data_IF_356444928746
#
_entry.id   IF_356444928746
#
_cell.length_a   1.000
_cell.length_b   1.000
_cell.length_c   1.000
_cell.angle_alpha   90.00
_cell.angle_beta   90.00
_cell.angle_gamma   90.00
#
_symmetry.space_group_name_H-M   'P 1'
#
loop_
_entity.id
_entity.type
_entity.pdbx_description
1 polymer ?
#
# COMPACT_ATOMS: atom_id res chain seq x y z
N UNK A 1 -9.62 -3.99 3.72
CA UNK A 1 -9.67 -2.78 4.80
C UNK A 1 -10.41 -3.40 6.26
N UNK A 2 -10.01 -2.68 7.37
CA UNK A 2 -10.40 -3.35 8.71
C UNK A 2 -11.34 -2.17 8.66
N UNK A 3 -11.99 -2.08 9.82
CA UNK A 3 -13.20 -1.69 10.10
C UNK A 3 -13.30 -0.11 10.53
N UNK A 4 -11.93 -0.37 10.83
CA UNK A 4 -11.67 1.41 11.44
C UNK A 4 -10.96 2.26 10.23
N UNK A 5 -10.35 1.51 9.13
CA UNK A 5 -10.21 2.27 7.79
C UNK A 5 -11.35 2.49 7.01
N UNK A 6 -12.37 1.78 7.27
CA UNK A 6 -13.67 1.73 6.31
C UNK A 6 -14.31 2.71 6.89
N UNK A 7 -14.57 3.25 8.66
CA UNK A 7 -15.01 3.95 9.40
C UNK A 7 -14.68 5.17 8.30
N UNK A 8 -13.30 5.32 8.88
CA UNK A 8 -12.77 7.11 8.51
C UNK A 8 -12.80 7.32 7.01
N UNK A 9 -12.64 6.21 5.99
CA UNK A 9 -12.67 6.10 4.68
C UNK A 9 -14.19 6.83 4.27
N UNK A 10 -15.29 6.64 4.84
CA UNK A 10 -16.64 6.82 4.25
C UNK A 10 -17.29 7.47 5.88
N UNK A 11 -16.65 7.81 6.24
CA UNK A 11 -16.83 9.05 7.64
C UNK A 11 -18.31 8.49 8.30
N UNK A 12 -18.09 7.02 8.61
CA UNK A 12 -19.41 6.41 9.20
C UNK A 12 -19.77 6.55 10.75
N UNK A 13 -18.56 7.79 11.46
CA UNK A 13 -18.68 7.81 12.88
C UNK A 13 -18.21 7.00 13.55
N UNK A 14 -19.19 6.57 15.08
CA UNK A 14 -19.16 5.89 16.02
C UNK A 14 -19.16 4.45 15.89
N UNK A 15 -18.37 3.85 16.28
CA UNK A 15 -18.19 1.92 15.95
C UNK A 15 -19.44 1.56 15.65
N UNK A 16 -20.49 1.62 16.53
CA UNK A 16 -21.50 1.35 16.74
C UNK A 16 -22.27 1.67 15.10
N UNK A 17 -22.43 2.59 14.87
CA UNK A 17 -23.28 2.73 13.16
C UNK A 17 -21.97 2.03 12.13
N UNK A 18 -20.62 1.93 12.07
CA UNK A 18 -20.14 1.45 11.13
C UNK A 18 -20.32 -0.17 11.55
N UNK A 19 -20.61 -0.61 12.73
CA UNK A 19 -20.70 -2.30 12.77
C UNK A 19 -22.35 -2.50 12.05
N UNK A 20 -23.21 -1.09 12.18
CA UNK A 20 -24.77 -1.23 11.56
C UNK A 20 -24.36 -1.42 9.81
N UNK A 21 -23.77 -0.18 9.26
CA UNK A 21 -23.53 -0.67 7.80
C UNK A 21 -22.84 -1.51 7.49
N UNK A 22 -21.89 -2.27 7.83
CA UNK A 22 -21.25 -3.53 7.46
C UNK A 22 -21.95 -4.47 7.95
N UNK A 23 -22.78 -4.62 8.38
CA UNK A 23 -24.20 -5.40 9.16
C UNK A 23 -24.87 -5.92 8.12
N UNK A 24 -25.26 -4.65 7.60
CA UNK A 24 -26.41 -4.48 6.32
C UNK A 24 -26.10 -4.82 5.30
N UNK A 25 -24.17 -4.77 4.70
CA UNK A 25 -23.48 -5.27 3.20
C UNK A 25 -22.86 -6.55 3.76
N UNK A 26 -23.43 -7.75 4.41
CA UNK A 26 -22.99 -9.02 4.78
C UNK A 26 -23.13 -9.77 3.44
N UNK A 27 -23.82 -9.37 2.73
CA UNK A 27 -24.36 -10.25 1.35
C UNK A 27 -23.33 -9.91 0.61
N UNK A 28 -22.54 -8.87 0.69
CA UNK A 28 -21.73 -8.30 0.13
C UNK A 28 -19.92 -8.45 0.14
N UNK A 29 -19.83 -8.68 1.33
CA UNK A 29 -19.12 -8.14 2.12
C UNK A 29 -18.81 -9.50 2.81
N UNK A 30 -17.09 -10.09 2.87
CA UNK A 30 -16.98 -11.18 3.49
C UNK A 30 -15.95 -11.11 4.69
N UNK A 31 -15.98 -11.41 5.78
CA UNK A 31 -14.60 -10.39 6.92
C UNK A 31 -14.14 -11.96 7.46
N UNK A 32 -12.78 -11.47 8.26
CA UNK A 32 -12.21 -12.21 8.73
C UNK A 32 -11.71 -11.59 10.24
N UNK A 33 -11.69 -12.60 11.24
CA UNK A 33 -11.09 -12.05 12.55
C UNK A 33 -9.56 -11.93 12.63
N UNK A 34 -8.69 -11.45 12.82
CA UNK A 34 -7.53 -10.85 12.99
C UNK A 34 -6.44 -10.44 14.10
N UNK A 35 -6.83 -11.27 15.24
CA UNK A 35 -6.88 -10.64 16.77
C UNK A 35 -7.55 -10.15 17.19
N UNK A 36 -7.63 -8.44 17.74
CA UNK A 36 -8.74 -7.67 18.05
C UNK A 36 -9.29 -6.77 16.54
N UNK A 37 -8.87 -7.17 15.21
CA UNK A 37 -9.26 -6.12 14.06
C UNK A 37 -9.99 -7.50 13.59
N UNK A 38 -11.37 -6.71 12.67
CA UNK A 38 -12.27 -7.64 12.03
C UNK A 38 -12.05 -6.66 10.40
N UNK A 39 -11.17 -7.70 9.22
CA UNK A 39 -11.13 -7.19 8.07
C UNK A 39 -11.91 -7.69 7.28
N UNK A 40 -12.47 -6.47 6.35
CA UNK A 40 -13.33 -6.73 5.13
C UNK A 40 -12.77 -6.98 4.06
N UNK A 41 -13.69 -7.91 3.07
CA UNK A 41 -13.29 -7.98 1.56
C UNK A 41 -14.67 -8.12 0.77
N UNK A 42 -14.86 -8.06 -0.22
CA UNK A 42 -15.94 -8.28 -1.47
C UNK A 42 -16.12 -9.70 -1.49
N UNK A 43 -16.99 -10.29 -1.06
CA UNK A 43 -17.87 -11.68 -1.04
C UNK A 43 -17.89 -11.62 -2.97
N UNK A 44 -17.95 -13.22 -3.17
CA UNK A 44 -18.44 -13.23 -4.58
C UNK A 44 -19.42 -12.64 -5.24
N UNK A 45 -20.29 -11.80 -4.14
CA UNK A 45 -21.77 -11.24 -4.38
C UNK A 45 -21.12 -9.93 -5.30
N UNK A 46 -20.64 -9.76 -3.71
CA UNK A 46 -20.12 -8.62 -3.82
C UNK A 46 -18.99 -7.80 -5.16
N UNK A 47 -18.13 -8.84 -5.29
CA UNK A 47 -17.23 -8.85 -6.78
C UNK A 47 -18.27 -8.56 -7.75
N UNK A 48 -19.03 -9.71 -8.09
CA UNK A 48 -20.14 -9.50 -8.81
C UNK A 48 -20.74 -8.05 -9.29
N UNK A 49 -21.45 -7.48 -8.41
CA UNK A 49 -22.16 -6.45 -7.89
C UNK A 49 -21.70 -4.95 -8.44
N UNK A 50 -20.04 -5.04 -7.99
CA UNK A 50 -18.76 -4.03 -8.52
C UNK A 50 -18.35 -4.18 -9.72
N UNK A 51 -18.37 -5.60 -10.85
CA UNK A 51 -17.58 -5.51 -11.58
C UNK A 51 -16.27 -6.12 -11.29
N UNK A 52 -16.21 -6.52 -10.32
CA UNK A 52 -14.34 -7.09 -9.98
C UNK A 52 -14.29 -8.18 -9.93
N UNK A 53 -13.09 -8.98 -11.23
CA UNK A 53 -12.89 -10.12 -11.30
C UNK A 53 -11.55 -10.82 -10.48
N UNK A 54 -11.07 -9.37 -9.48
CA UNK A 54 -10.00 -10.19 -8.56
C UNK A 54 -10.26 -10.52 -6.79
N UNK A 55 -10.06 -11.79 -7.67
CA UNK A 55 -10.20 -12.57 -6.00
C UNK A 55 -9.23 -12.46 -5.33
N UNK A 56 -9.48 -11.81 -3.97
CA UNK A 56 -8.80 -11.61 -2.92
C UNK A 56 -8.57 -13.45 -2.32
N UNK A 57 -7.59 -14.00 -1.68
CA UNK A 57 -7.16 -15.21 -1.01
C UNK A 57 -7.06 -13.94 0.58
N UNK A 58 -7.32 -14.83 1.42
CA UNK A 58 -7.21 -14.34 2.61
C UNK A 58 -5.87 -15.26 3.13
N UNK A 59 -4.69 -14.72 3.54
CA UNK A 59 -3.28 -15.37 3.69
C UNK A 59 -2.07 -14.25 4.33
N UNK A 60 -1.11 -14.98 4.27
CA UNK A 60 -0.12 -14.10 4.33
C UNK A 60 0.35 -12.84 4.16
N UNK A 61 -0.29 -12.04 3.38
CA UNK A 61 -0.32 -10.82 3.21
C UNK A 61 -1.62 -9.61 3.25
N UNK A 62 -1.98 -10.07 4.17
CA UNK A 62 -3.04 -9.85 4.56
C UNK A 62 -2.32 -8.17 5.42
N UNK A 63 -1.75 -8.56 6.27
CA UNK A 63 -0.88 -7.31 6.65
C UNK A 63 -0.45 -5.96 6.06
N UNK A 64 0.45 -6.59 5.00
CA UNK A 64 0.74 -5.94 3.75
C UNK A 64 -0.13 -5.07 3.48
N UNK A 65 -1.57 -5.87 2.47
CA UNK A 65 -2.66 -4.85 1.93
C UNK A 65 -3.26 -3.89 3.19
N UNK A 66 -3.40 -3.80 4.70
CA UNK A 66 -3.49 -3.30 5.53
C UNK A 66 -2.64 -1.76 6.11
N UNK A 67 -1.70 -2.24 5.94
CA UNK A 67 -0.77 -0.93 5.62
C UNK A 67 -0.44 -0.38 4.62
N UNK A 68 -0.94 -1.07 3.83
CA UNK A 68 -0.92 -0.37 2.42
C UNK A 68 -2.08 0.58 1.91
N UNK A 69 -3.19 0.28 2.72
CA UNK A 69 -4.06 1.02 2.56
C UNK A 69 -4.60 2.47 3.84
N UNK A 70 -3.53 1.78 4.84
CA UNK A 70 -2.95 2.71 5.56
C UNK A 70 -3.00 3.98 4.93
N UNK A 71 -1.71 3.73 4.49
CA UNK A 71 -0.72 5.05 3.42
C UNK A 71 -1.57 5.60 2.93
N UNK A 72 -2.08 4.60 1.88
CA UNK A 72 -3.69 5.55 1.10
C UNK A 72 -4.63 6.26 1.86
N UNK A 73 -5.15 6.25 2.97
CA UNK A 73 -5.68 6.84 3.80
C UNK A 73 -5.03 8.28 4.35
N UNK A 74 -3.65 7.84 4.79
CA UNK A 74 -2.52 8.92 5.35
C UNK A 74 -2.50 10.18 4.06
N UNK A 75 -2.41 9.45 3.54
CA UNK A 75 -2.18 10.92 1.92
C UNK A 75 -3.70 10.67 1.14
N UNK A 76 -4.80 11.20 2.11
CA UNK A 76 -5.96 11.28 1.43
C UNK A 76 -6.80 10.88 0.31
N UNK A 77 -6.35 9.41 0.05
CA UNK A 77 -6.76 8.64 -0.79
C UNK A 77 -6.55 9.67 -2.18
N UNK A 78 -5.27 9.42 -2.49
CA UNK A 78 -5.11 10.22 -3.83
C UNK A 78 -5.85 9.37 -5.41
N UNK A 79 -6.23 10.25 -6.30
CA UNK A 79 -7.27 9.63 -7.38
C UNK A 79 -6.34 8.70 -8.19
N UNK A 80 -5.77 9.15 -8.36
CA UNK A 80 -4.41 8.16 -9.42
C UNK A 80 -3.63 7.07 -8.80
N UNK A 81 -4.11 6.62 -7.58
CA UNK A 81 -3.91 5.24 -7.26
C UNK A 81 -3.97 4.17 -7.90
N UNK A 82 -2.69 3.60 -8.02
CA UNK A 82 -2.66 2.21 -8.26
C UNK A 82 -1.81 1.41 -7.61
N UNK A 83 -2.59 0.14 -7.13
CA UNK A 83 -1.84 -0.85 -6.81
C UNK A 83 -0.86 -1.87 -7.42
N UNK A 84 0.10 -2.52 -7.21
CA UNK A 84 1.21 -3.19 -7.63
C UNK A 84 1.33 -3.15 -9.10
N UNK A 85 1.80 -2.30 -9.26
CA UNK A 85 2.19 -1.15 -10.95
C UNK A 85 3.70 -2.10 -10.93
N UNK A 86 3.85 -2.77 -12.51
CA UNK A 86 4.71 -3.32 -12.88
C UNK A 86 5.96 -2.13 -13.56
N UNK A 87 6.84 -1.56 -13.16
CA UNK A 87 7.61 -0.88 -14.01
C UNK A 87 8.51 -1.36 -14.52
N UNK A 88 9.23 -0.82 -15.71
CA UNK A 88 10.14 -1.71 -16.00
C UNK A 88 10.85 -0.76 -17.29
N UNK A 89 12.08 -0.76 -17.49
CA UNK A 89 13.10 -0.40 -18.40
C UNK A 89 13.25 -1.25 -19.80
N UNK A 90 12.81 -2.28 -20.06
CA UNK A 90 12.86 -3.20 -20.86
C UNK A 90 14.16 -4.39 -20.22
N UNK A 91 14.81 -4.20 -19.60
CA UNK A 91 15.77 -5.38 -18.88
C UNK A 91 15.67 -5.73 -17.30
N UNK A 92 15.19 -4.19 -16.74
CA UNK A 92 15.02 -4.55 -15.18
C UNK A 92 13.57 -4.46 -14.77
N UNK A 93 13.30 -5.00 -14.30
CA UNK A 93 11.62 -4.44 -13.43
C UNK A 93 11.32 -4.62 -11.66
N UNK A 94 10.26 -4.02 -11.78
CA UNK A 94 10.02 -4.06 -10.32
C UNK A 94 8.41 -4.01 -10.52
N UNK A 95 7.51 -4.47 -9.32
CA UNK A 95 6.49 -4.54 -8.88
C UNK A 95 6.15 -3.39 -7.90
N UNK A 96 5.59 -2.46 -7.88
CA UNK A 96 5.63 -1.85 -6.58
C UNK A 96 4.67 -1.76 -6.08
N UNK A 97 4.31 -1.33 -4.89
CA UNK A 97 2.94 -1.51 -3.95
C UNK A 97 1.92 -0.69 -4.18
N UNK A 98 1.93 0.69 -4.42
CA UNK A 98 1.73 1.16 -4.89
C UNK A 98 1.85 2.96 -5.97
N UNK A 99 1.35 2.80 -6.65
CA UNK A 99 1.92 4.52 -6.98
C UNK A 99 0.82 5.86 -7.37
N UNK A 100 1.40 6.50 -7.10
CA UNK A 100 0.38 8.06 -6.98
C UNK A 100 0.99 8.98 -7.34
N UNK A 101 0.77 10.14 -7.57
CA UNK A 101 1.25 11.53 -7.61
C UNK A 101 0.99 12.40 -6.36
N UNK A 102 2.07 13.19 -6.10
CA UNK A 102 1.73 14.59 -5.37
C UNK A 102 2.46 15.20 -5.80
N UNK A 103 1.79 16.06 -5.65
CA UNK A 103 2.46 17.69 -6.55
C UNK A 103 3.16 17.85 -8.06
N UNK A 104 2.39 17.16 -8.71
CA UNK A 104 2.73 16.61 -9.86
C UNK A 104 3.79 15.50 -10.18
N UNK A 105 4.54 14.95 -9.16
CA UNK A 105 5.37 14.22 -9.25
C UNK A 105 5.25 12.36 -8.55
N UNK A 106 5.49 11.47 -9.56
CA UNK A 106 5.21 10.04 -8.82
C UNK A 106 5.66 9.58 -7.88
N UNK A 107 5.24 9.18 -6.95
CA UNK A 107 5.59 8.51 -5.55
C UNK A 107 5.49 6.93 -5.90
N UNK A 108 6.66 6.05 -5.91
CA UNK A 108 6.12 4.33 -5.77
C UNK A 108 6.65 3.98 -4.18
N UNK A 109 5.32 3.84 -3.68
CA UNK A 109 4.94 2.78 -2.26
C UNK A 109 5.54 1.39 -2.21
N UNK A 110 6.48 1.21 -1.23
CA UNK A 110 6.90 0.05 -0.90
C UNK A 110 6.40 -0.67 0.61
N UNK A 111 5.97 -0.96 0.62
CA UNK A 111 5.77 -2.03 2.51
C UNK A 111 6.89 -2.87 2.84
N UNK A 112 7.27 -2.81 3.66
CA UNK A 112 7.97 -3.26 4.19
C UNK A 112 7.51 -4.12 5.50
N UNK A 113 6.74 -5.19 5.45
CA UNK A 113 6.20 -5.85 6.70
C UNK A 113 6.81 -7.16 7.19
N UNK A 114 6.64 -8.30 6.81
CA UNK A 114 7.45 -9.34 6.75
C UNK A 114 9.06 -9.39 5.61
N UNK A 115 9.78 -8.47 4.52
CA UNK A 115 10.69 -8.56 3.94
C UNK A 115 11.89 -8.44 4.46
N UNK A 116 13.22 -9.36 4.75
CA UNK A 116 14.19 -9.38 4.95
C UNK A 116 15.08 -8.15 4.47
N UNK A 117 15.90 -7.73 4.81
CA UNK A 117 16.19 -6.54 4.87
C UNK A 117 17.33 -6.92 3.37
N UNK A 118 17.80 -7.92 3.30
CA UNK A 118 18.33 -8.42 2.14
C UNK A 118 17.09 -8.32 0.46
N UNK A 119 15.96 -8.70 0.87
CA UNK A 119 15.62 -8.65 -0.20
C UNK A 119 14.99 -6.88 -0.01
N UNK A 120 15.20 -6.10 0.12
CA UNK A 120 14.91 -4.93 0.35
C UNK A 120 15.81 -4.03 -0.07
N UNK A 121 17.05 -4.47 0.14
CA UNK A 121 18.54 -4.13 -0.68
C UNK A 121 18.75 -4.48 -2.05
N UNK A 122 17.94 -5.22 -2.55
CA UNK A 122 17.93 -6.28 -3.67
C UNK A 122 16.92 -4.96 -4.54
N UNK A 123 15.95 -4.64 -3.74
CA UNK A 123 14.85 -3.83 -4.53
C UNK A 123 15.31 -2.59 -4.88
N UNK A 124 16.00 -1.89 -3.80
CA UNK A 124 16.88 -0.52 -3.67
C UNK A 124 17.95 -0.41 -4.67
N UNK A 125 18.26 -1.75 -5.05
CA UNK A 125 20.07 -1.61 -6.30
C UNK A 125 18.80 -1.85 -7.57
N UNK A 126 17.84 -2.33 -7.68
CA UNK A 126 16.74 -2.57 -9.06
C UNK A 126 16.25 -1.11 -8.98
N UNK A 127 16.09 -0.68 -8.09
CA UNK A 127 15.57 1.11 -8.17
C UNK A 127 16.77 1.78 -8.72
N UNK A 128 18.19 1.26 -8.42
CA UNK A 128 19.15 2.70 -8.76
C UNK A 128 19.21 2.39 -10.22
N UNK A 129 19.41 0.89 -10.89
CA UNK A 129 19.67 0.80 -12.52
C UNK A 129 18.28 1.09 -13.38
N UNK A 130 16.98 1.03 -12.29
CA UNK A 130 15.90 1.90 -13.44
C UNK A 130 15.62 3.26 -13.38
N UNK A 131 16.38 3.92 -12.61
CA UNK A 131 15.95 5.32 -11.98
C UNK A 131 16.61 6.49 -13.35
N UNK A 132 17.65 6.03 -13.96
CA UNK A 132 17.96 6.95 -15.39
C UNK A 132 16.93 6.85 -16.41
N UNK A 133 16.19 5.60 -16.13
CA UNK A 133 15.44 5.36 -17.72
C UNK A 133 14.16 6.33 -16.85
N UNK A 134 13.93 6.24 -15.58
CA UNK A 134 12.65 6.30 -15.67
C UNK A 134 13.01 8.27 -15.59
N UNK A 135 13.67 8.48 -15.10
CA UNK A 135 14.19 10.21 -15.43
C UNK A 135 13.70 10.59 -16.72
N UNK A 136 14.48 9.82 -17.57
CA UNK A 136 14.59 10.21 -19.04
C UNK A 136 13.14 10.14 -19.56
N UNK A 137 11.89 9.41 -19.07
CA UNK A 137 10.73 9.08 -19.22
C UNK A 137 9.80 10.11 -18.86
N UNK A 138 10.16 10.53 -17.78
CA UNK A 138 9.00 11.25 -16.63
C UNK A 138 10.06 12.90 -16.57
N UNK A 139 11.08 13.06 -17.15
CA UNK A 139 11.43 14.64 -17.07
C UNK A 139 11.97 14.90 -16.01
N UNK A 140 12.00 14.34 -14.46
CA UNK A 140 12.49 14.31 -13.03
C UNK A 140 12.25 12.57 -12.43
N UNK A 141 13.09 13.13 -10.99
CA UNK A 141 13.05 12.37 -10.75
C UNK A 141 12.39 11.63 -9.45
N UNK A 142 11.80 11.07 -9.61
CA UNK A 142 10.55 9.81 -9.02
C UNK A 142 10.42 9.86 -7.13
N UNK A 143 9.75 9.51 -6.29
CA UNK A 143 10.28 9.37 -5.19
C UNK A 143 9.74 8.23 -4.81
N UNK A 144 11.23 7.30 -3.99
CA UNK A 144 10.16 6.24 -3.23
C UNK A 144 10.30 6.42 -2.24
N UNK A 145 9.18 5.64 -1.66
CA UNK A 145 8.73 5.92 -0.07
C UNK A 145 8.39 4.74 0.04
N UNK A 146 8.91 3.97 1.81
CA UNK A 146 9.17 3.00 2.24
C UNK A 146 7.94 3.34 3.68
N UNK A 147 7.20 2.24 3.49
CA UNK A 147 6.84 2.38 5.05
C UNK A 147 6.96 0.84 5.68
N UNK A 148 6.99 1.14 6.56
CA UNK A 148 7.62 0.02 7.52
C UNK A 148 7.34 -0.35 8.71
N UNK A 149 7.51 -1.24 10.08
CA UNK A 149 7.30 -1.47 11.43
C UNK A 149 8.04 -0.94 11.97
N UNK A 150 8.94 -0.65 12.29
CA UNK A 150 9.88 -0.25 13.01
C UNK A 150 10.90 1.07 12.78
N UNK A 151 11.41 1.79 14.04
CA UNK A 151 12.63 2.84 13.83
C UNK A 151 13.69 2.21 13.56
N UNK A 152 14.47 0.78 14.33
CA UNK A 152 15.13 0.26 13.63
C UNK A 152 15.47 -0.01 11.70
N UNK A 153 13.98 -0.39 11.64
CA UNK A 153 14.19 -0.37 10.19
C UNK A 153 14.02 0.44 9.35
N UNK A 154 13.83 1.54 9.51
CA UNK A 154 13.78 3.05 8.91
C UNK A 154 14.59 3.28 8.88
N UNK A 155 16.10 3.23 9.99
CA UNK A 155 17.25 3.53 9.92
C UNK A 155 17.63 3.00 8.86
N UNK A 156 17.19 1.97 8.71
CA UNK A 156 18.35 0.14 7.60
C UNK A 156 17.58 0.43 6.44
N UNK A 157 16.93 0.97 6.34
CA UNK A 157 15.97 1.60 4.87
C UNK A 157 16.58 2.76 4.54
N UNK A 158 16.60 4.30 5.37
CA UNK A 158 17.20 4.74 5.24
C UNK A 158 18.95 5.07 4.81
N UNK A 159 19.54 4.43 5.56
CA UNK A 159 21.04 4.15 5.03
C UNK A 159 21.23 3.25 3.73
N UNK A 160 20.18 2.08 2.96
CA UNK A 160 20.03 1.34 1.85
C UNK A 160 20.03 2.46 1.17
N UNK A 161 19.17 2.99 1.03
CA UNK A 161 18.28 4.28 -0.31
C UNK A 161 19.42 5.18 -0.54
N UNK A 162 20.34 5.26 0.20
CA UNK A 162 21.48 6.24 -0.34
C UNK A 162 21.45 6.84 -2.04
N UNK A 163 21.86 7.70 -2.08
CA UNK A 163 21.65 7.88 -4.02
C UNK A 163 20.05 7.99 -4.61
N UNK A 164 19.43 7.26 -3.52
CA UNK A 164 17.52 7.38 -4.21
C UNK A 164 17.37 8.90 -3.35
N UNK A 165 16.22 9.27 -4.14
CA UNK A 165 15.22 10.29 -3.71
C UNK A 165 14.29 9.44 -2.62
N UNK A 166 14.76 9.52 -1.58
CA UNK A 166 13.77 8.20 -1.10
C UNK A 166 12.98 8.93 0.50
N UNK A 167 11.97 8.47 0.71
CA UNK A 167 11.30 8.93 1.96
C UNK A 167 10.63 7.60 2.92
N UNK A 168 11.01 7.57 4.40
CA UNK A 168 10.93 6.15 4.94
C UNK A 168 9.94 6.82 6.23
N UNK A 169 8.68 5.96 6.15
CA UNK A 169 7.82 6.22 7.14
C UNK A 169 7.75 5.10 7.86
N UNK A 170 7.07 4.74 9.17
CA UNK A 170 7.07 4.03 10.18
C UNK A 170 4.96 3.97 10.21
N UNK A 171 4.80 2.80 10.52
CA UNK A 171 3.24 2.38 10.55
C UNK A 171 2.75 3.85 11.61
N UNK A 172 3.70 3.88 12.82
CA UNK A 172 3.32 5.14 14.05
C UNK A 172 3.43 6.63 13.14
N UNK A 173 3.92 7.09 11.89
CA UNK A 173 3.86 7.81 12.02
C UNK A 173 2.91 8.33 11.02
N UNK A 174 1.76 7.37 10.32
CA UNK A 174 0.64 7.73 9.43
C UNK A 174 -0.53 6.95 10.35
N UNK A 175 -0.78 6.40 11.53
CA UNK A 175 -1.97 6.19 12.38
C UNK A 175 -2.24 7.61 13.05
#
# INVERSE_FOLDING_TARGET
>A
MTRDQLSRYFNLGKKRNTNRVLHNLSEYLSSIRDGYETIYYLSKLGRVYVGCDKVRRVGGHVHHTIMRNEFWLFYRCPRDWKNEVKISDGNTNIIVDGMFSQNGFKHFLEVDNLQTMKQNREKIKRYGILMDSLVKQMGYYPTVVWLTTTELRRKQLEESCGGLKCKVFTINDIQ
#
